data_IF_709939697317
#
_entry.id   IF_709939697317
#
_cell.length_a   1.000
_cell.length_b   1.000
_cell.length_c   1.000
_cell.angle_alpha   90.00
_cell.angle_beta   90.00
_cell.angle_gamma   90.00
#
_symmetry.space_group_name_H-M   'P 1'
#
loop_
_entity.id
_entity.type
_entity.pdbx_description
1 polymer ?
#
# COMPACT_ATOMS: atom_id res chain seq x y z
N UNK A 1 -1.92 8.36 3.95
CA UNK A 1 -3.10 9.12 4.49
C UNK A 1 -3.07 10.37 4.63
N UNK A 2 -4.18 11.28 4.52
CA UNK A 2 -4.07 12.46 4.26
C UNK A 2 -5.31 13.06 5.58
N UNK A 3 -5.55 14.38 5.84
CA UNK A 3 -6.20 14.80 6.83
C UNK A 3 -7.04 16.05 6.37
N UNK A 4 -8.19 16.89 6.66
CA UNK A 4 -8.15 17.96 6.80
C UNK A 4 -8.06 18.79 8.23
N UNK A 5 -7.39 19.32 8.39
CA UNK A 5 -6.61 19.86 9.36
C UNK A 5 -8.13 20.64 10.43
N UNK A 6 -8.94 21.06 9.95
CA UNK A 6 -10.12 21.59 10.08
C UNK A 6 -11.07 20.55 10.95
N UNK A 7 -10.85 19.42 11.13
CA UNK A 7 -11.69 18.48 11.21
C UNK A 7 -11.43 17.56 12.61
N UNK A 8 -10.29 18.46 13.12
CA UNK A 8 -9.70 17.88 14.59
C UNK A 8 -9.06 17.18 15.10
N UNK A 9 -8.65 16.33 14.07
CA UNK A 9 -7.53 15.42 14.33
C UNK A 9 -6.18 15.99 14.62
N UNK A 10 -5.66 15.70 15.81
CA UNK A 10 -4.82 15.63 16.16
C UNK A 10 -3.79 14.75 16.37
N UNK A 11 -3.97 13.37 16.44
CA UNK A 11 -3.43 12.26 16.12
C UNK A 11 -4.35 11.17 15.45
N UNK A 12 -3.69 10.18 14.74
CA UNK A 12 -4.07 9.22 14.40
C UNK A 12 -5.70 8.52 14.98
N UNK A 13 -5.50 8.29 15.81
CA UNK A 13 -6.43 7.41 17.13
C UNK A 13 -8.07 8.11 17.25
N UNK A 14 -7.34 10.11 16.91
CA UNK A 14 -8.72 10.52 16.76
C UNK A 14 -9.88 10.37 15.11
N UNK A 15 -9.46 9.81 15.01
CA UNK A 15 -9.97 9.05 13.43
C UNK A 15 -11.31 8.63 13.88
N UNK A 16 -11.39 7.94 15.04
CA UNK A 16 -13.02 7.41 15.74
C UNK A 16 -13.76 8.24 15.47
N UNK A 17 -14.96 7.56 14.36
CA UNK A 17 -16.01 8.53 14.02
C UNK A 17 -16.20 9.24 12.96
N UNK A 18 -14.15 9.12 12.34
CA UNK A 18 -14.75 10.38 11.23
C UNK A 18 -15.04 9.44 9.83
N UNK A 19 -15.02 10.44 9.14
CA UNK A 19 -15.69 9.92 7.38
C UNK A 19 -14.21 10.38 7.04
N UNK A 20 -13.89 8.44 5.63
CA UNK A 20 -12.77 8.41 5.51
C UNK A 20 -13.05 8.21 3.93
N UNK A 21 -12.31 8.99 3.18
CA UNK A 21 -12.25 8.93 1.50
C UNK A 21 -11.41 7.46 1.30
N UNK A 22 -12.18 6.66 0.30
CA UNK A 22 -11.61 5.33 0.28
C UNK A 22 -11.49 5.39 -1.25
N UNK A 23 -10.29 4.98 -2.79
CA UNK A 23 -10.36 4.84 -4.01
C UNK A 23 -11.71 3.38 -4.02
N UNK A 24 -11.23 2.54 -3.61
CA UNK A 24 -11.56 1.36 -3.48
C UNK A 24 -11.88 0.54 -1.98
N UNK A 25 -12.46 0.08 -1.52
CA UNK A 25 -12.68 -0.64 -0.30
C UNK A 25 -11.39 -2.14 -0.23
N UNK A 26 -11.30 -2.42 -1.12
CA UNK A 26 -10.58 -3.41 -1.70
C UNK A 26 -9.13 -3.39 -2.30
N UNK A 27 -9.08 -1.89 -2.50
CA UNK A 27 -7.48 -1.92 -2.53
C UNK A 27 -6.59 -2.22 -1.54
N UNK A 28 -5.37 -2.53 -2.09
CA UNK A 28 -4.01 -3.03 -1.39
C UNK A 28 -3.79 -2.40 -0.33
N UNK A 29 -3.63 -0.87 -1.03
CA UNK A 29 -2.96 0.46 -0.02
C UNK A 29 -4.00 0.58 1.00
N UNK A 30 -5.00 0.64 1.03
CA UNK A 30 -6.34 0.48 1.89
C UNK A 30 -6.59 -0.25 2.82
N UNK A 31 -6.38 -1.30 2.51
CA UNK A 31 -6.46 -2.58 3.22
C UNK A 31 -5.07 -2.33 4.13
N UNK A 32 -4.02 -2.36 3.82
CA UNK A 32 -3.04 -2.30 5.00
C UNK A 32 -3.27 -0.80 5.87
N UNK A 33 -3.73 0.33 5.04
CA UNK A 33 -4.01 1.29 6.06
C UNK A 33 -4.51 1.21 7.06
N UNK A 34 -5.72 0.36 6.55
CA UNK A 34 -6.80 0.31 8.18
C UNK A 34 -6.18 -0.73 9.01
N UNK A 35 -5.57 -1.63 8.01
CA UNK A 35 -4.69 -2.75 9.23
C UNK A 35 -3.70 -2.15 10.30
N UNK A 36 -2.72 -1.28 9.72
CA UNK A 36 -1.61 -0.32 10.26
C UNK A 36 -2.97 0.46 11.53
N UNK A 37 -3.69 1.01 11.41
CA UNK A 37 -4.69 1.98 12.11
C UNK A 37 -5.22 0.95 12.84
N UNK A 38 -5.21 0.46 12.83
CA UNK A 38 -6.09 -0.90 14.09
C UNK A 38 -4.93 -1.44 14.86
N UNK A 39 -3.94 -1.95 14.23
CA UNK A 39 -3.21 -2.88 14.90
C UNK A 39 -1.83 -1.54 16.26
N UNK A 40 -1.55 -0.41 15.29
CA UNK A 40 -0.76 0.73 16.12
C UNK A 40 -1.49 1.92 16.79
N UNK A 41 -3.08 2.27 16.77
CA UNK A 41 -3.46 3.31 17.04
C UNK A 41 -5.20 3.03 17.29
N UNK A 42 -5.33 1.82 17.75
CA UNK A 42 -6.40 1.10 17.84
C UNK A 42 -7.25 1.53 17.17
N UNK A 43 -7.57 1.86 15.66
CA UNK A 43 -8.77 3.03 15.07
C UNK A 43 -9.88 1.64 14.41
N UNK A 44 -10.78 0.77 15.22
CA UNK A 44 -11.76 -0.18 14.43
C UNK A 44 -12.00 0.39 13.09
N UNK A 45 -11.98 -0.19 12.00
CA UNK A 45 -12.81 -0.12 10.80
C UNK A 45 -14.42 -0.27 10.91
N UNK A 46 -14.93 -0.74 12.03
CA UNK A 46 -16.26 -0.12 12.43
C UNK A 46 -17.00 1.03 13.10
N UNK A 47 -15.61 1.61 13.49
CA UNK A 47 -16.01 3.05 14.36
C UNK A 47 -15.80 4.42 13.51
N UNK A 48 -15.59 4.12 11.98
CA UNK A 48 -15.13 5.19 10.97
C UNK A 48 -16.14 4.92 9.65
N UNK A 49 -17.08 5.69 9.44
CA UNK A 49 -17.51 6.03 8.12
C UNK A 49 -16.49 6.07 6.52
N UNK A 50 -16.67 5.43 5.53
CA UNK A 50 -15.96 4.88 4.55
C UNK A 50 -16.75 5.85 3.52
N UNK A 51 -16.12 6.09 2.49
CA UNK A 51 -16.94 6.88 1.31
C UNK A 51 -15.99 6.60 -0.18
N UNK A 52 -16.65 5.41 -0.67
CA UNK A 52 -15.88 4.92 -1.79
C UNK A 52 -16.02 5.65 -3.53
N UNK A 53 -15.14 6.01 -3.81
CA UNK A 53 -15.15 7.10 -5.44
C UNK A 53 -13.56 7.32 -6.02
N UNK A 54 -14.08 8.12 -7.13
CA UNK A 54 -12.80 9.04 -7.88
C UNK A 54 -12.13 9.67 -7.30
N UNK A 55 -10.35 9.36 -7.08
CA UNK A 55 -9.94 10.18 -6.26
C UNK A 55 -10.04 11.80 -6.63
N UNK A 56 -9.84 11.78 -8.00
CA UNK A 56 -9.89 12.66 -8.64
C UNK A 56 -11.01 13.53 -9.39
N UNK A 57 -11.41 14.33 -10.24
CA UNK A 57 -12.27 14.76 -10.74
C UNK A 57 -12.56 13.55 -11.76
N UNK A 58 -13.86 13.33 -12.37
CA UNK A 58 -13.79 12.24 -13.44
C UNK A 58 -15.09 11.90 -13.87
N UNK A 59 -15.09 11.64 -15.40
CA UNK A 59 -16.46 12.06 -15.74
C UNK A 59 -17.51 10.77 -15.83
N UNK A 60 -17.21 9.58 -14.67
CA UNK A 60 -17.58 8.48 -14.98
C UNK A 60 -17.28 8.20 -13.52
N UNK A 61 -18.55 7.50 -12.77
CA UNK A 61 -18.51 7.06 -11.36
C UNK A 61 -17.09 5.95 -11.50
N UNK A 62 -16.50 5.97 -10.47
CA UNK A 62 -15.54 4.99 -10.00
C UNK A 62 -16.44 3.77 -9.75
N UNK A 63 -16.21 2.71 -10.36
CA UNK A 63 -16.76 1.44 -10.20
C UNK A 63 -15.82 0.25 -9.15
N UNK A 64 -16.00 -0.56 -8.72
CA UNK A 64 -15.46 -1.29 -8.08
C UNK A 64 -15.26 -2.52 -9.40
N UNK A 65 -13.85 -2.68 -9.23
CA UNK A 65 -13.57 -3.71 -10.18
C UNK A 65 -13.60 -5.08 -9.86
N UNK A 66 -13.61 -5.34 -8.73
CA UNK A 66 -13.94 -6.73 -8.03
C UNK A 66 -14.66 -6.89 -7.02
N UNK A 67 -15.73 -7.78 -7.35
CA UNK A 67 -16.73 -7.47 -6.32
C UNK A 67 -16.35 -8.45 -4.90
N UNK A 68 -16.99 -7.66 -3.74
CA UNK A 68 -16.27 -8.39 -2.52
C UNK A 68 -17.90 -8.22 -1.23
N UNK A 69 -17.48 -8.64 -0.41
CA UNK A 69 -18.14 -8.14 0.64
C UNK A 69 -17.83 -7.67 1.42
N UNK A 70 -18.83 -6.62 2.63
CA UNK A 70 -18.31 -5.81 3.64
C UNK A 70 -18.85 -6.97 4.92
N UNK A 71 -17.69 -6.61 5.99
CA UNK A 71 -18.12 -7.48 7.45
C UNK A 71 -18.78 -6.65 8.07
N UNK A 72 -19.60 -6.94 8.83
CA UNK A 72 -20.79 -6.64 10.08
C UNK A 72 -20.08 -5.53 10.34
N UNK A 73 -20.75 -4.39 10.09
CA UNK A 73 -19.98 -2.77 10.93
C UNK A 73 -19.41 -2.12 10.01
N UNK A 74 -19.07 -2.89 8.87
CA UNK A 74 -18.91 -1.55 8.25
C UNK A 74 -19.48 -0.97 7.08
N UNK A 75 -19.07 0.38 7.26
CA UNK A 75 -20.29 1.09 6.30
C UNK A 75 -19.23 1.83 5.39
N UNK A 76 -19.82 1.47 4.14
CA UNK A 76 -19.30 2.57 2.63
C UNK A 76 -20.57 2.72 2.01
N UNK A 77 -20.19 4.31 1.60
CA UNK A 77 -20.91 5.22 0.77
C UNK A 77 -19.99 5.12 -0.24
N UNK A 78 -20.37 4.81 -1.32
CA UNK A 78 -20.44 4.85 -3.30
C UNK A 78 -20.69 6.38 -3.40
N UNK A 79 -19.68 7.31 -3.89
CA UNK A 79 -19.56 8.29 -4.45
C UNK A 79 -20.45 8.43 -5.88
N UNK A 80 -21.27 9.48 -5.62
CA UNK A 80 -22.09 9.80 -7.01
C UNK A 80 -20.90 10.68 -8.40
N UNK A 81 -21.89 10.85 -9.20
CA UNK A 81 -21.31 11.10 -10.33
C UNK A 81 -21.30 12.83 -9.94
N UNK A 82 -19.82 12.88 -10.63
CA UNK A 82 -19.40 14.89 -10.26
C UNK A 82 -18.77 14.43 -8.69
N UNK A 83 -18.97 13.74 -8.08
CA UNK A 83 -18.02 13.79 -6.67
C UNK A 83 -16.81 13.15 -6.47
N UNK A 84 -15.68 13.94 -6.05
CA UNK A 84 -14.37 13.03 -5.98
C UNK A 84 -14.00 13.18 -4.71
N UNK A 85 -12.89 12.38 -3.75
CA UNK A 85 -12.73 12.37 -2.70
C UNK A 85 -11.85 13.65 -2.26
N UNK A 86 -10.82 13.74 -3.31
CA UNK A 86 -10.21 15.28 -3.36
C UNK A 86 -11.10 16.79 -3.10
N UNK A 87 -11.54 17.04 -4.24
CA UNK A 87 -12.57 18.16 -3.40
C UNK A 87 -13.53 17.93 -2.07
N UNK A 88 -13.94 16.68 -1.65
CA UNK A 88 -14.61 16.70 -0.84
C UNK A 88 -13.94 16.72 0.61
N UNK A 89 -12.48 16.23 0.93
CA UNK A 89 -11.72 16.42 1.65
C UNK A 89 -11.51 17.84 1.67
N UNK A 90 -11.31 18.39 0.46
CA UNK A 90 -10.93 19.86 0.70
C UNK A 90 -11.92 20.76 1.59
N UNK A 91 -13.07 20.81 1.06
CA UNK A 91 -14.42 21.20 2.04
C UNK A 91 -15.13 20.83 2.82
N UNK A 92 -14.50 19.45 3.80
CA UNK A 92 -14.69 19.37 5.13
C UNK A 92 -16.02 18.23 4.80
N UNK A 93 -16.31 17.93 3.84
CA UNK A 93 -17.55 16.73 3.59
C UNK A 93 -16.53 15.11 4.03
N UNK A 94 -15.21 15.24 3.98
CA UNK A 94 -14.50 14.17 4.59
C UNK A 94 -13.37 14.78 5.16
N UNK A 95 -13.02 13.93 6.48
CA UNK A 95 -12.22 14.23 7.74
C UNK A 95 -10.51 13.79 7.08
N UNK A 96 -10.49 12.64 6.88
CA UNK A 96 -9.35 11.61 5.97
C UNK A 96 -9.49 11.38 4.04
N UNK A 97 -8.67 11.09 3.98
CA UNK A 97 -8.55 9.89 3.05
C UNK A 97 -7.37 9.10 2.78
N UNK A 98 -7.78 7.41 2.58
CA UNK A 98 -7.18 6.78 2.69
C UNK A 98 -6.64 6.51 1.16
N UNK A 99 -5.47 6.60 0.83
CA UNK A 99 -5.11 6.77 -0.87
C UNK A 99 -3.91 5.93 -0.86
N UNK A 100 -3.55 5.11 -2.32
CA UNK A 100 -1.83 5.27 -2.68
C UNK A 100 -1.05 6.61 -3.17
N UNK A 101 -2.36 7.42 -4.19
CA UNK A 101 -1.73 8.08 -4.60
C UNK A 101 -2.12 9.53 -3.81
N UNK A 102 -1.47 10.64 -3.82
CA UNK A 102 -1.82 12.47 -3.39
C UNK A 102 -2.91 12.67 -3.64
N UNK A 103 -4.08 12.83 -3.16
CA UNK A 103 -4.97 14.01 -3.31
C UNK A 103 -4.35 15.12 -3.69
N UNK A 104 -4.66 15.65 -5.08
CA UNK A 104 -4.87 16.99 -5.65
C UNK A 104 -5.00 18.12 -4.18
N UNK A 105 -5.96 17.72 -3.84
CA UNK A 105 -6.08 19.19 -2.69
C UNK A 105 -5.10 19.97 -1.59
N UNK A 106 -4.07 18.52 -1.62
CA UNK A 106 -3.13 18.62 -0.84
C UNK A 106 -1.77 20.26 -1.21
N UNK A 107 -2.21 20.09 -2.43
CA UNK A 107 -1.17 21.01 -3.16
C UNK A 107 -2.24 21.89 -3.45
N UNK A 108 -2.90 22.51 -3.46
CA UNK A 108 -4.40 23.70 -3.58
C UNK A 108 -4.79 24.06 -1.97
N UNK A 109 -4.51 23.88 -1.14
CA UNK A 109 -5.15 24.28 0.63
C UNK A 109 -4.07 23.94 1.21
N UNK A 110 -4.39 24.60 2.26
CA UNK A 110 -3.11 24.74 3.23
C UNK A 110 -3.69 23.91 4.51
N UNK A 111 -5.19 24.09 4.24
CA UNK A 111 -5.54 22.74 5.43
C UNK A 111 -5.71 21.28 5.24
N UNK A 112 -5.02 20.80 4.01
CA UNK A 112 -5.33 19.38 3.21
C UNK A 112 -3.92 19.13 3.73
N UNK A 113 -3.35 18.12 4.42
CA UNK A 113 -2.12 17.67 4.71
C UNK A 113 -2.37 16.25 4.90
N UNK A 114 -0.75 15.48 5.11
CA UNK A 114 -0.57 14.33 5.81
C UNK A 114 -1.04 13.87 6.75
N UNK A 115 -1.88 13.08 7.37
CA UNK A 115 -2.01 12.52 8.50
C UNK A 115 -0.56 12.25 9.00
N UNK A 116 0.38 12.13 9.08
CA UNK A 116 1.89 11.99 10.01
C UNK A 116 2.74 13.26 8.90
N UNK A 117 2.95 14.54 9.56
CA UNK A 117 3.66 15.14 8.81
C UNK A 117 5.39 14.26 8.88
N UNK A 118 5.74 14.17 9.44
CA UNK A 118 6.94 13.55 10.06
C UNK A 118 6.77 11.71 8.87
N UNK A 119 6.14 11.86 8.20
CA UNK A 119 5.94 10.07 7.65
C UNK A 119 7.35 9.24 7.49
N UNK A 120 8.36 10.13 6.71
CA UNK A 120 9.64 9.31 6.94
C UNK A 120 9.76 8.32 8.23
N UNK A 121 9.76 9.21 9.33
CA UNK A 121 10.19 8.58 10.71
C UNK A 121 9.24 7.58 11.18
N UNK A 122 8.19 7.88 10.82
CA UNK A 122 6.83 7.18 11.43
C UNK A 122 7.35 5.88 10.64
N UNK A 123 7.27 5.54 9.27
CA UNK A 123 7.38 4.68 8.31
C UNK A 123 8.72 3.97 8.45
N UNK A 124 9.87 4.91 9.07
CA UNK A 124 11.28 3.76 9.11
C UNK A 124 10.78 3.05 10.81
N UNK A 125 10.31 3.45 11.63
CA UNK A 125 9.73 3.12 13.12
C UNK A 125 9.69 1.67 12.63
N UNK A 126 8.17 2.08 11.95
CA UNK A 126 7.37 0.79 11.76
C UNK A 126 7.93 -0.41 11.25
N UNK A 127 8.98 0.03 10.06
CA UNK A 127 9.71 -0.94 9.33
C UNK A 127 10.88 -1.53 10.39
N UNK A 128 11.45 -0.82 11.30
CA UNK A 128 12.50 -1.56 12.27
C UNK A 128 11.54 -2.27 13.44
N UNK A 129 10.44 -1.98 13.64
CA UNK A 129 9.71 -3.17 14.92
C UNK A 129 9.08 -4.18 13.97
N UNK A 130 8.72 -4.00 12.85
CA UNK A 130 7.60 -4.97 12.43
C UNK A 130 8.87 -5.55 11.17
N UNK A 131 9.32 -5.35 10.26
CA UNK A 131 9.91 -5.59 9.19
C UNK A 131 9.03 -5.67 8.32
N UNK A 132 8.12 -4.92 8.18
CA UNK A 132 7.50 -4.91 6.71
C UNK A 132 7.35 -3.80 6.05
N UNK A 133 7.53 -4.17 4.68
CA UNK A 133 7.42 -2.98 4.00
C UNK A 133 6.35 -3.44 2.86
N UNK A 134 5.74 -2.98 2.78
CA UNK A 134 4.39 -3.21 2.31
C UNK A 134 4.20 -3.46 0.75
N UNK A 135 3.81 -5.05 0.72
CA UNK A 135 3.57 -5.32 -0.92
C UNK A 135 2.81 -4.79 -1.83
N UNK A 136 2.60 -4.29 -2.55
CA UNK A 136 1.54 -3.70 -3.55
C UNK A 136 1.49 -4.15 -4.54
N UNK A 137 2.30 -4.80 -4.99
CA UNK A 137 2.14 -5.39 -6.39
C UNK A 137 2.82 -6.55 -6.51
N UNK A 138 2.46 -7.40 -7.49
CA UNK A 138 2.80 -8.95 -7.68
C UNK A 138 3.21 -9.45 -8.66
N UNK A 139 3.49 -10.35 -9.83
CA UNK A 139 3.97 -10.75 -11.01
C UNK A 139 2.47 -11.66 -10.88
N UNK A 140 1.41 -11.88 -11.79
CA UNK A 140 0.50 -12.97 -12.17
C UNK A 140 0.58 -13.88 -13.57
N UNK A 141 0.55 -15.07 -13.57
CA UNK A 141 0.41 -15.61 -14.76
C UNK A 141 -0.95 -16.08 -14.63
N UNK A 142 -1.52 -16.44 -16.09
CA UNK A 142 -2.10 -16.77 -16.38
C UNK A 142 -2.21 -18.47 -15.67
N UNK A 143 -3.19 -18.95 -15.42
CA UNK A 143 -3.19 -20.64 -14.85
C UNK A 143 -2.99 -21.53 -16.10
N UNK A 144 -4.05 -21.12 -17.12
CA UNK A 144 -3.98 -21.88 -18.49
C UNK A 144 -2.47 -21.91 -19.24
N UNK A 145 -1.45 -20.77 -18.58
CA UNK A 145 -0.46 -20.38 -19.36
C UNK A 145 1.09 -21.54 -18.42
N UNK A 146 0.75 -21.30 -17.06
CA UNK A 146 1.66 -21.73 -16.06
C UNK A 146 1.79 -23.45 -16.44
N UNK A 147 0.18 -23.89 -16.55
CA UNK A 147 -0.15 -25.49 -16.64
C UNK A 147 0.85 -26.08 -17.60
N UNK A 148 0.50 -25.52 -18.84
CA UNK A 148 1.44 -25.90 -19.98
C UNK A 148 3.02 -25.24 -20.03
N UNK A 149 2.95 -24.46 -19.57
CA UNK A 149 4.85 -24.17 -19.48
C UNK A 149 4.90 -23.68 -18.36
N UNK A 150 5.44 -24.50 -17.09
CA UNK A 150 5.96 -24.55 -15.81
C UNK A 150 6.86 -23.85 -15.34
N UNK A 151 7.77 -23.88 -16.49
CA UNK A 151 9.06 -23.53 -16.91
C UNK A 151 8.82 -21.24 -17.02
N UNK A 152 8.02 -21.49 -16.79
CA UNK A 152 7.88 -20.05 -17.38
C UNK A 152 7.79 -19.06 -15.77
N UNK A 153 7.53 -20.19 -14.94
CA UNK A 153 7.47 -18.74 -13.51
C UNK A 153 9.37 -19.11 -12.45
N UNK A 154 9.59 -19.70 -13.00
CA UNK A 154 10.98 -19.56 -12.69
C UNK A 154 11.92 -18.46 -13.56
N UNK A 155 11.81 -18.47 -15.03
CA UNK A 155 12.35 -17.83 -15.66
C UNK A 155 11.94 -16.24 -15.48
N UNK A 156 10.91 -15.93 -15.20
CA UNK A 156 10.07 -14.78 -14.94
C UNK A 156 10.77 -14.26 -13.36
N UNK A 157 11.21 -15.23 -12.01
CA UNK A 157 11.82 -14.84 -11.27
C UNK A 157 13.44 -14.11 -11.79
N UNK A 158 14.01 -15.00 -12.43
CA UNK A 158 15.27 -14.73 -12.49
C UNK A 158 15.23 -13.35 -13.35
N UNK A 159 14.62 -13.34 -14.51
CA UNK A 159 14.73 -11.84 -15.05
C UNK A 159 14.26 -11.03 -14.68
N UNK A 160 13.23 -11.02 -13.62
CA UNK A 160 13.24 -9.42 -12.49
C UNK A 160 14.25 -9.28 -12.04
N UNK A 161 14.75 -10.49 -11.02
CA UNK A 161 15.92 -10.25 -10.41
C UNK A 161 17.43 -9.76 -10.70
N UNK A 162 17.64 -9.82 -11.90
CA UNK A 162 18.77 -9.62 -12.97
C UNK A 162 18.15 -7.78 -13.38
N UNK A 163 16.68 -7.83 -13.50
CA UNK A 163 16.48 -6.53 -13.43
C UNK A 163 16.73 -5.36 -12.23
N UNK A 164 16.81 -6.24 -11.27
CA UNK A 164 16.61 -5.35 -10.06
C UNK A 164 17.65 -5.11 -9.75
N UNK A 165 18.60 -5.86 -9.98
CA UNK A 165 19.93 -5.49 -9.98
C UNK A 165 20.14 -4.39 -10.99
N UNK A 166 19.89 -4.42 -12.52
CA UNK A 166 20.55 -3.17 -12.79
C UNK A 166 19.76 -1.98 -12.19
N UNK A 167 18.33 -1.62 -11.59
CA UNK A 167 18.13 -1.00 -10.86
C UNK A 167 18.97 -0.15 -9.73
N UNK A 168 19.56 -1.68 -8.75
CA UNK A 168 20.62 -1.20 -7.88
C UNK A 168 21.56 -1.06 -8.27
N UNK A 169 22.31 -1.21 -9.29
CA UNK A 169 23.82 -0.75 -9.86
C UNK A 169 23.47 0.94 -10.36
N UNK A 170 22.72 1.62 -10.98
CA UNK A 170 22.49 2.48 -11.31
C UNK A 170 21.69 3.60 -9.94
N UNK A 171 21.37 3.44 -9.17
CA UNK A 171 21.28 3.83 -7.77
C UNK A 171 22.60 4.56 -7.38
N UNK A 172 23.24 3.27 -7.45
CA UNK A 172 24.43 3.48 -6.47
C UNK A 172 25.51 4.47 -7.31
N UNK A 173 26.11 4.78 -8.44
CA UNK A 173 26.25 5.13 -9.38
C UNK A 173 26.81 7.21 -8.99
N UNK A 174 27.63 7.34 -8.62
CA UNK A 174 28.15 8.67 -7.93
C UNK A 174 28.68 9.56 -8.97
N UNK A 175 29.22 9.25 -10.21
CA UNK A 175 29.78 10.65 -10.92
C UNK A 175 28.24 11.01 -11.92
N UNK A 176 27.71 10.47 -12.56
CA UNK A 176 26.25 10.63 -12.96
C UNK A 176 24.97 10.35 -12.22
N UNK A 177 24.64 10.96 -10.85
CA UNK A 177 23.40 10.36 -10.34
C UNK A 177 22.26 9.89 -11.47
N UNK A 178 21.60 8.65 -10.79
CA UNK A 178 20.39 8.26 -12.21
C UNK A 178 19.89 9.68 -11.99
N UNK A 179 19.31 10.03 -10.61
CA UNK A 179 17.86 10.85 -10.58
C UNK A 179 18.52 12.29 -10.59
N UNK A 180 18.03 13.27 -10.39
CA UNK A 180 18.24 14.73 -10.43
C UNK A 180 17.92 15.26 -8.82
N UNK A 181 17.82 13.86 -8.22
CA UNK A 181 18.44 14.40 -6.93
C UNK A 181 19.58 14.71 -6.03
N UNK A 182 20.03 15.99 -5.69
CA UNK A 182 20.72 16.32 -5.35
C UNK A 182 21.73 15.54 -3.74
N UNK A 183 20.91 15.11 -3.01
CA UNK A 183 21.54 14.24 -1.94
C UNK A 183 21.06 12.57 -2.26
N UNK A 184 21.18 12.47 -3.22
CA UNK A 184 20.22 11.05 -3.97
C UNK A 184 21.40 9.63 -2.88
N UNK A 185 22.55 10.28 -2.52
CA UNK A 185 23.75 8.99 -2.06
C UNK A 185 23.57 8.99 -0.62
N UNK A 186 23.16 10.25 -0.03
CA UNK A 186 22.32 10.06 1.74
C UNK A 186 21.45 10.03 1.66
N UNK A 187 20.48 9.50 1.15
CA UNK A 187 19.02 9.03 1.13
C UNK A 187 19.33 7.24 1.17
N UNK A 188 20.02 6.79 0.05
CA UNK A 188 20.75 5.63 -0.15
C UNK A 188 21.41 5.19 0.83
N UNK A 189 22.49 6.15 1.36
CA UNK A 189 23.08 5.49 2.43
C UNK A 189 21.93 5.74 3.73
N UNK A 190 20.76 6.26 4.21
CA UNK A 190 20.02 6.00 4.76
C UNK A 190 19.33 5.03 5.02
N UNK A 191 18.65 4.34 3.68
CA UNK A 191 18.12 3.39 3.06
C UNK A 191 18.79 2.11 3.73
N UNK A 192 20.05 1.96 3.72
CA UNK A 192 21.03 1.23 3.48
C UNK A 192 21.32 0.63 4.91
N UNK A 193 21.52 1.51 5.80
CA UNK A 193 21.18 1.80 7.75
C UNK A 193 20.08 0.89 7.88
N UNK A 194 18.89 1.62 7.37
CA UNK A 194 17.38 1.22 7.62
C UNK A 194 17.34 -0.09 7.13
N UNK A 195 17.13 -0.83 6.18
CA UNK A 195 16.97 -1.57 5.57
C UNK A 195 17.77 -3.21 5.35
N UNK A 196 19.41 -2.62 5.29
CA UNK A 196 20.23 -3.83 4.93
C UNK A 196 21.27 -3.42 4.14
N UNK A 197 22.55 -3.52 3.71
CA UNK A 197 23.46 -3.02 3.46
C UNK A 197 23.83 -3.03 1.90
N UNK A 198 23.39 -4.12 1.26
CA UNK A 198 23.53 -4.95 -0.48
C UNK A 198 22.62 -4.83 -0.56
N UNK A 199 21.02 -5.04 -0.50
CA UNK A 199 19.93 -5.28 -1.14
C UNK A 199 18.80 -5.30 -0.31
N UNK A 200 17.57 -3.59 0.03
CA UNK A 200 17.13 -3.63 0.72
C UNK A 200 15.99 -3.98 0.49
N UNK A 201 15.31 -4.19 -0.70
CA UNK A 201 14.32 -4.93 -1.21
C UNK A 201 14.51 -6.55 -1.53
N UNK A 202 14.06 -6.92 -0.81
CA UNK A 202 14.47 -8.68 -0.91
C UNK A 202 13.94 -9.20 -2.08
N UNK A 203 13.90 -9.64 -3.05
CA UNK A 203 12.94 -11.00 -4.07
C UNK A 203 13.01 -11.87 -2.98
N UNK A 204 12.05 -12.77 -3.27
CA UNK A 204 12.20 -14.39 -2.83
C UNK A 204 10.72 -14.11 -1.77
N UNK A 205 10.35 -15.69 -1.77
CA UNK A 205 9.53 -15.84 -0.80
C UNK A 205 9.27 -16.03 0.55
N UNK A 206 10.53 -16.72 0.75
CA UNK A 206 10.88 -16.41 2.26
C UNK A 206 11.12 -15.14 3.14
N UNK A 207 11.93 -14.84 2.45
CA UNK A 207 12.07 -13.38 2.62
C UNK A 207 11.01 -12.62 3.21
N UNK A 208 9.89 -12.81 2.08
CA UNK A 208 8.57 -11.86 2.21
C UNK A 208 7.58 -12.48 2.88
N UNK A 209 7.83 -13.50 3.39
CA UNK A 209 6.31 -14.43 3.74
C UNK A 209 5.87 -14.20 4.48
N UNK A 210 6.65 -13.42 5.78
CA UNK A 210 5.50 -12.56 7.33
C UNK A 210 5.59 -11.76 6.48
N UNK A 211 5.23 -10.70 5.58
CA UNK A 211 4.35 -9.98 4.93
C UNK A 211 3.26 -9.79 3.88
N UNK A 212 3.52 -11.28 3.51
CA UNK A 212 2.50 -12.13 2.71
C UNK A 212 0.92 -12.15 3.76
N UNK A 213 1.94 -13.24 4.15
CA UNK A 213 1.00 -13.68 5.76
C UNK A 213 0.47 -12.41 6.38
N UNK A 214 1.09 -11.55 7.27
CA UNK A 214 0.16 -10.10 7.12
C UNK A 214 -0.58 -9.45 6.34
N UNK A 215 -0.50 -9.65 5.05
CA UNK A 215 -1.37 -9.29 4.09
C UNK A 215 -2.71 -10.15 4.22
N UNK A 216 -2.31 -11.62 4.44
CA UNK A 216 -3.74 -12.46 4.11
C UNK A 216 -4.50 -12.28 5.56
N UNK A 217 -3.79 -11.99 6.37
CA UNK A 217 -4.81 -11.64 7.88
C UNK A 217 -5.67 -10.44 7.67
N UNK A 218 -4.82 -9.27 7.36
CA UNK A 218 -5.70 -8.24 7.20
C UNK A 218 -6.74 -8.52 6.20
N UNK A 219 -6.64 -8.71 4.98
CA UNK A 219 -7.65 -9.24 3.87
C UNK A 219 -8.39 -10.09 4.15
N UNK A 220 -8.28 -11.02 5.36
CA UNK A 220 -9.28 -12.04 5.67
C UNK A 220 -9.98 -11.09 7.39
N UNK A 221 -9.68 -10.67 7.53
CA UNK A 221 -10.25 -9.55 8.80
C UNK A 221 -11.26 -8.75 8.16
N UNK A 222 -11.11 -8.48 7.19
CA UNK A 222 -11.53 -7.12 6.55
C UNK A 222 -12.41 -7.51 5.87
N UNK A 223 -13.02 -8.65 5.82
CA UNK A 223 -13.69 -9.90 4.95
C UNK A 223 -13.47 -9.97 3.24
N UNK A 224 -12.48 -9.66 3.09
CA UNK A 224 -12.28 -9.41 1.69
C UNK A 224 -11.67 -10.69 1.13
N UNK A 225 -11.49 -11.94 2.31
CA UNK A 225 -11.23 -13.23 1.72
C UNK A 225 -12.01 -13.80 2.58
N UNK A 226 -12.72 -14.48 1.78
CA UNK A 226 -14.06 -16.47 2.59
C UNK A 226 -13.06 -16.93 3.76
N UNK A 227 -12.00 -17.26 3.46
CA UNK A 227 -11.21 -17.98 5.04
C UNK A 227 -9.70 -17.07 4.66
N UNK A 228 -8.81 -17.95 5.72
CA UNK A 228 -7.63 -16.93 5.96
C UNK A 228 -6.97 -18.12 5.01
N UNK A 229 -5.96 -17.46 3.62
CA UNK A 229 -5.41 -18.41 3.21
C UNK A 229 -3.65 -18.25 3.55
N UNK A 230 -3.05 -19.41 2.97
CA UNK A 230 -1.30 -19.51 3.89
C UNK A 230 -0.95 -18.74 2.71
N UNK A 231 0.07 -17.93 2.73
CA UNK A 231 0.68 -17.42 1.00
C UNK A 231 1.11 -18.14 0.25
N UNK A 232 2.05 -19.62 0.77
CA UNK A 232 2.50 -20.67 -0.37
C UNK A 232 1.22 -20.94 -1.09
N UNK A 233 -0.30 -20.90 -0.70
CA UNK A 233 -1.21 -21.29 -1.65
C UNK A 233 -1.54 -20.33 -2.96
N UNK A 234 -0.58 -18.90 -3.17
CA UNK A 234 -0.86 -18.10 -3.91
C UNK A 234 0.25 -17.81 -4.83
N UNK A 235 1.78 -18.35 -4.84
CA UNK A 235 2.92 -18.27 -5.50
C UNK A 235 2.81 -20.10 -6.51
N UNK A 236 3.09 -20.16 -7.56
CA UNK A 236 3.73 -21.45 -8.42
C UNK A 236 4.78 -21.88 -6.96
N UNK A 237 4.47 -23.55 -6.79
CA UNK A 237 5.36 -24.18 -6.16
C UNK A 237 6.45 -24.09 -6.35
N UNK A 238 7.09 -24.63 -8.01
CA UNK A 238 8.31 -24.05 -8.00
C UNK A 238 9.32 -22.72 -8.12
N UNK A 239 8.34 -21.86 -7.70
CA UNK A 239 8.83 -20.37 -7.26
C UNK A 239 9.43 -19.99 -5.40
N UNK A 240 8.75 -21.25 -5.05
CA UNK A 240 9.14 -21.47 -3.49
C UNK A 240 10.63 -21.14 -2.79
N UNK A 241 11.17 -22.28 -3.99
CA UNK A 241 12.83 -22.53 -3.42
C UNK A 241 13.91 -21.52 -3.96
N UNK A 242 14.40 -20.98 -3.06
CA UNK A 242 15.92 -20.39 -3.60
C UNK A 242 16.93 -21.07 -3.38
N UNK A 243 17.48 -21.66 -4.88
CA UNK A 243 18.51 -22.03 -5.41
C UNK A 243 19.47 -21.10 -5.52
N UNK A 244 20.70 -21.15 -4.77
CA UNK A 244 21.85 -20.07 -5.24
C UNK A 244 22.45 -20.56 -6.06
N UNK A 245 22.23 -19.76 -7.06
CA UNK A 245 22.97 -19.62 -8.30
C UNK A 245 24.82 -19.46 -8.30
#
# INVERSE_FOLDING_TARGET
MYINKNSGIKSPSDLRGKRIGIPEYQLTATVWQRGVMEDDFGVSATEVEFFAGALEPSAHVRKSKVAHSLPPGITVHELQQGQNLSDMLEKGELDAIFSASKPPCVDRCDHCDNLFPNFKEVEAEYYQRTKIFPIMHVVVIKRTVYEKNPWIARELQKAFAVSQKYAYEALMERAALRYMLPFLEDHVRETKALMGEDMWWKDGFWENKHVLDKFLEYHHKQGLSKRLMRAEELFAPNTLESFVI
#
